data_IF_299010538347
#
_entry.id   IF_299010538347
#
_cell.length_a   1.000
_cell.length_b   1.000
_cell.length_c   1.000
_cell.angle_alpha   90.00
_cell.angle_beta   90.00
_cell.angle_gamma   90.00
#
_symmetry.space_group_name_H-M   'P 1'
#
loop_
_entity.id
_entity.type
_entity.pdbx_description
1 polymer ?
#
# COMPACT_ATOMS: atom_id res chain seq x y z
N UNK A 1 26.58 -39.67 -21.05
CA UNK A 1 25.39 -39.99 -21.19
C UNK A 1 24.58 -40.54 -20.24
N UNK A 2 24.25 -39.62 -19.33
CA UNK A 2 23.85 -40.32 -17.53
C UNK A 2 22.14 -41.22 -18.24
N UNK A 3 21.85 -42.46 -18.20
CA UNK A 3 21.05 -43.39 -18.15
C UNK A 3 20.30 -42.56 -17.09
N UNK A 4 18.93 -42.65 -17.35
CA UNK A 4 17.79 -42.42 -16.54
C UNK A 4 17.64 -43.32 -15.56
N UNK A 5 17.04 -43.51 -14.75
CA UNK A 5 16.56 -44.42 -13.57
C UNK A 5 16.04 -45.55 -14.17
N UNK A 6 15.96 -46.62 -13.90
CA UNK A 6 15.14 -47.88 -14.39
C UNK A 6 13.80 -47.94 -14.44
N UNK A 7 13.57 -47.43 -13.14
CA UNK A 7 11.99 -47.17 -12.84
C UNK A 7 11.15 -45.61 -13.44
N UNK A 8 12.10 -45.36 -14.51
CA UNK A 8 11.37 -44.23 -15.13
C UNK A 8 11.33 -44.90 -16.65
N UNK A 9 10.19 -45.50 -17.22
CA UNK A 9 9.48 -45.99 -18.61
C UNK A 9 9.11 -44.58 -19.12
N UNK A 10 9.45 -44.12 -20.14
CA UNK A 10 8.91 -42.90 -20.68
C UNK A 10 8.11 -43.66 -22.10
N UNK A 11 6.58 -43.43 -22.50
CA UNK A 11 5.86 -43.58 -24.00
C UNK A 11 6.56 -43.18 -24.75
N UNK A 12 7.27 -41.59 -24.78
CA UNK A 12 7.97 -41.14 -25.93
C UNK A 12 9.77 -40.81 -25.66
N UNK A 13 9.91 -40.71 -26.36
CA UNK A 13 11.67 -39.73 -26.08
C UNK A 13 12.09 -39.07 -25.30
N UNK A 14 12.59 -39.08 -24.28
CA UNK A 14 12.75 -38.23 -23.39
C UNK A 14 13.12 -36.99 -23.88
N UNK A 15 13.93 -36.78 -24.61
CA UNK A 15 14.05 -35.27 -25.48
C UNK A 15 12.77 -34.40 -26.32
N UNK A 16 12.29 -35.79 -26.46
CA UNK A 16 10.59 -35.18 -26.95
C UNK A 16 9.95 -34.64 -26.03
N UNK A 17 9.93 -35.12 -24.77
CA UNK A 17 8.95 -34.78 -23.84
C UNK A 17 9.87 -33.56 -23.02
N UNK A 18 11.08 -33.00 -23.00
CA UNK A 18 11.64 -32.15 -22.60
C UNK A 18 11.54 -30.77 -23.68
N UNK A 19 11.44 -31.30 -24.74
CA UNK A 19 11.10 -29.87 -25.79
C UNK A 19 9.51 -29.28 -25.99
N UNK A 20 8.40 -30.11 -25.26
CA UNK A 20 7.01 -30.08 -24.39
C UNK A 20 6.94 -29.39 -23.18
N UNK A 21 8.08 -30.07 -22.45
CA UNK A 21 7.52 -29.59 -21.05
C UNK A 21 8.58 -27.88 -20.42
N UNK A 22 9.28 -27.78 -21.55
CA UNK A 22 10.73 -26.30 -21.08
C UNK A 22 9.72 -25.69 -21.37
N UNK A 23 8.65 -25.54 -22.78
CA UNK A 23 7.76 -23.97 -22.72
C UNK A 23 7.06 -23.66 -21.88
N UNK A 24 6.58 -24.72 -21.51
CA UNK A 24 5.31 -25.29 -20.29
C UNK A 24 6.05 -24.79 -19.12
N UNK A 25 7.08 -25.29 -18.06
CA UNK A 25 7.68 -24.74 -17.30
C UNK A 25 7.96 -22.64 -17.21
N UNK A 26 8.40 -22.61 -18.37
CA UNK A 26 8.79 -21.35 -18.62
C UNK A 26 7.49 -20.18 -18.89
N UNK A 27 6.86 -20.70 -19.30
CA UNK A 27 5.10 -19.97 -19.22
C UNK A 27 4.68 -20.22 -17.91
N UNK A 28 4.64 -21.33 -17.10
CA UNK A 28 4.28 -21.37 -16.18
C UNK A 28 4.97 -20.21 -14.76
N UNK A 29 6.35 -20.28 -14.84
CA UNK A 29 7.23 -19.26 -14.06
C UNK A 29 7.03 -18.02 -14.17
N UNK A 30 6.87 -17.26 -15.52
CA UNK A 30 6.11 -16.16 -15.99
C UNK A 30 4.94 -15.63 -15.18
N UNK A 31 3.98 -17.01 -15.53
CA UNK A 31 2.41 -16.41 -15.20
C UNK A 31 2.56 -16.41 -13.37
N UNK A 32 3.48 -17.12 -12.81
CA UNK A 32 3.75 -17.08 -11.66
C UNK A 32 3.95 -15.96 -10.81
N UNK A 33 5.31 -15.77 -11.66
CA UNK A 33 6.17 -14.58 -11.37
C UNK A 33 5.28 -13.15 -11.41
N UNK A 34 4.07 -13.01 -12.55
CA UNK A 34 3.59 -11.70 -12.32
C UNK A 34 2.21 -12.31 -11.40
N UNK A 35 1.72 -13.13 -11.07
CA UNK A 35 0.69 -13.30 -9.79
C UNK A 35 1.50 -12.89 -8.68
N UNK A 36 2.50 -13.18 -8.54
CA UNK A 36 2.85 -12.95 -7.08
C UNK A 36 3.29 -11.08 -7.07
N UNK A 37 3.84 -10.71 -8.15
CA UNK A 37 4.04 -9.50 -8.12
C UNK A 37 3.12 -8.25 -7.99
N UNK A 38 1.42 -8.61 -8.55
CA UNK A 38 0.54 -8.23 -8.25
C UNK A 38 0.27 -8.36 -7.11
N UNK A 39 0.17 -9.48 -6.37
CA UNK A 39 -0.04 -9.74 -5.11
C UNK A 39 0.46 -8.57 -4.18
N UNK A 40 2.05 -8.61 -4.60
CA UNK A 40 2.70 -7.83 -3.59
C UNK A 40 2.87 -6.67 -4.01
N UNK A 41 1.86 -5.90 -4.99
CA UNK A 41 2.02 -4.58 -5.16
C UNK A 41 0.50 -4.03 -4.72
N UNK A 42 -0.42 -5.23 -4.57
CA UNK A 42 -1.87 -4.75 -3.58
C UNK A 42 -1.54 -4.29 -2.51
N UNK A 43 -0.53 -5.72 -1.35
CA UNK A 43 -0.43 -5.57 -0.54
C UNK A 43 0.48 -3.97 0.10
N UNK A 44 1.46 -3.94 -0.83
CA UNK A 44 2.33 -2.99 -0.75
C UNK A 44 1.53 -1.46 -0.53
N UNK A 45 0.47 -1.48 -1.48
CA UNK A 45 -0.58 -0.26 -1.33
C UNK A 45 -1.19 -0.40 -0.24
N UNK A 46 -2.11 -1.31 -0.11
CA UNK A 46 -2.78 -1.44 0.94
C UNK A 46 -2.06 -0.96 2.25
N UNK A 47 -0.93 -1.22 2.90
CA UNK A 47 -0.09 -0.92 3.92
C UNK A 47 0.15 0.62 3.59
N UNK A 48 0.20 1.05 2.25
CA UNK A 48 0.98 2.87 2.37
C UNK A 48 -0.47 3.67 2.33
N UNK A 49 -1.45 3.00 1.90
CA UNK A 49 -2.73 3.57 2.50
C UNK A 49 -3.30 3.55 3.90
N UNK A 50 -2.77 2.89 4.48
CA UNK A 50 -3.46 2.87 5.89
C UNK A 50 -2.53 3.49 6.56
N UNK A 51 -1.15 3.64 5.98
CA UNK A 51 -0.02 4.36 6.84
C UNK A 51 -0.61 6.17 5.94
N UNK A 52 -1.41 6.76 5.20
CA UNK A 52 -1.76 7.67 5.21
C UNK A 52 -2.83 8.43 5.37
N UNK A 53 -3.48 7.31 5.98
CA UNK A 53 -4.83 7.20 6.60
C UNK A 53 -4.34 7.72 7.79
N UNK A 54 -3.48 7.05 8.88
CA UNK A 54 -3.03 7.06 10.18
C UNK A 54 -2.59 8.77 10.35
N UNK A 55 -1.68 8.64 9.50
CA UNK A 55 -0.93 10.46 9.29
C UNK A 55 -1.76 11.36 8.70
N UNK A 56 -3.08 11.31 8.12
CA UNK A 56 -3.95 11.94 7.93
C UNK A 56 -5.06 12.23 9.35
N UNK A 57 -5.37 11.25 9.93
CA UNK A 57 -5.60 11.38 11.57
C UNK A 57 -5.19 12.01 12.21
N UNK A 58 -4.05 12.05 12.40
CA UNK A 58 -2.76 12.84 13.43
C UNK A 58 -3.20 14.28 12.81
N UNK A 59 -2.81 14.55 11.61
CA UNK A 59 -2.93 15.98 10.94
C UNK A 59 -4.15 16.46 11.46
N UNK A 60 -5.54 15.69 11.20
CA UNK A 60 -6.91 16.42 11.65
C UNK A 60 -6.90 16.72 13.04
N UNK A 61 -6.13 15.87 14.15
CA UNK A 61 -6.11 16.10 15.68
C UNK A 61 -5.32 17.10 16.17
N UNK A 62 -3.95 17.63 14.98
CA UNK A 62 -3.12 18.79 15.43
C UNK A 62 -4.09 20.44 14.93
N UNK A 63 -4.37 19.73 13.39
CA UNK A 63 -5.12 20.96 13.41
C UNK A 63 -6.36 21.19 13.91
N UNK A 64 -7.37 20.65 14.35
CA UNK A 64 -8.21 20.82 15.28
C UNK A 64 -8.17 21.61 16.43
N UNK A 65 -7.04 21.55 17.29
CA UNK A 65 -6.55 22.04 18.19
C UNK A 65 -6.18 23.15 18.37
N UNK A 66 -5.62 23.73 16.83
CA UNK A 66 -5.10 24.52 16.46
C UNK A 66 -5.57 25.88 16.27
N UNK A 67 -7.14 24.94 15.67
CA UNK A 67 -8.15 25.79 14.94
C UNK A 67 -9.24 26.43 16.10
N UNK A 68 -9.16 25.52 17.77
CA UNK A 68 -10.30 26.03 18.33
C UNK A 68 -9.26 26.76 19.14
N UNK A 69 -7.93 26.91 19.40
CA UNK A 69 -7.00 28.16 19.89
C UNK A 69 -7.27 29.40 19.17
N UNK A 70 -7.51 28.98 17.91
CA UNK A 70 -7.23 30.20 17.11
C UNK A 70 -8.75 31.12 17.48
N UNK A 71 -9.69 30.20 17.70
CA UNK A 71 -11.33 30.28 17.66
C UNK A 71 -11.29 31.15 18.75
N UNK A 72 -10.66 30.89 20.13
CA UNK A 72 -11.04 31.48 21.28
C UNK A 72 -10.32 32.61 21.26
N UNK A 73 -8.71 32.57 20.69
CA UNK A 73 -8.27 33.77 20.98
C UNK A 73 -8.86 35.02 19.62
N UNK A 74 -9.34 34.47 18.71
CA UNK A 74 -10.56 35.18 18.24
C UNK A 74 -11.91 35.93 19.38
N UNK A 75 -12.65 35.13 19.88
CA UNK A 75 -13.67 35.82 20.78
C UNK A 75 -12.76 36.56 21.66
N UNK A 76 -12.15 36.08 22.39
CA UNK A 76 -11.40 37.31 23.30
C UNK A 76 -11.61 38.40 22.82
N UNK A 77 -10.73 38.17 21.91
CA UNK A 77 -9.98 39.29 20.90
C UNK A 77 -11.61 40.66 21.12
N UNK A 78 -12.59 39.88 20.45
CA UNK A 78 -13.80 40.28 19.85
C UNK A 78 -14.27 41.25 20.97
N UNK A 79 -14.41 40.46 22.06
CA UNK A 79 -14.87 40.65 23.73
C UNK A 79 -14.25 41.79 24.20
N UNK A 80 -12.75 41.98 24.00
CA UNK A 80 -11.89 43.10 24.82
C UNK A 80 -12.10 44.47 23.82
N UNK A 81 -12.84 44.12 22.70
CA UNK A 81 -12.70 45.77 21.34
C UNK A 81 -13.79 46.05 21.82
N UNK A 82 -15.07 44.90 22.34
CA UNK A 82 -16.22 45.45 23.00
C UNK A 82 -16.22 46.35 24.45
N UNK A 83 -15.38 45.66 24.95
CA UNK A 83 -15.30 46.23 26.34
C UNK A 83 -14.33 47.62 26.30
N UNK A 84 -13.68 47.59 25.56
CA UNK A 84 -12.65 48.94 25.41
C UNK A 84 -13.55 49.85 24.60
N UNK A 85 -14.28 50.04 23.85
CA UNK A 85 -15.38 50.88 22.96
C UNK A 85 -16.04 51.38 23.86
N UNK A 86 -16.95 50.65 25.18
CA UNK A 86 -17.84 50.85 25.63
C UNK A 86 -17.53 51.23 26.94
N UNK A 87 -16.15 51.55 27.41
CA UNK A 87 -15.75 52.04 28.21
C UNK A 87 -14.72 53.81 27.68
N UNK A 88 -14.85 53.83 26.48
CA UNK A 88 -14.03 54.69 25.83
C UNK A 88 -15.67 55.77 25.22
N UNK A 89 -16.85 55.46 25.69
CA UNK A 89 -18.05 56.29 25.41
C UNK A 89 -18.37 57.10 27.26
#
# INVERSE_FOLDING_TARGET
MSSFPQDMIFEQDPVQILDALLPLYINNQLLRALQEAAASELAARMTAMSNASDNAGQLIGTLTLSYNKARQAAITQQLMEVVAGANAL
#
